data_IF_505618889107
#
_entry.id   IF_505618889107
#
_cell.length_a   1.000
_cell.length_b   1.000
_cell.length_c   1.000
_cell.angle_alpha   90.00
_cell.angle_beta   90.00
_cell.angle_gamma   90.00
#
_symmetry.space_group_name_H-M   'P 1'
#
loop_
_entity.id
_entity.type
_entity.pdbx_description
1 polymer ?
#
# COMPACT_ATOMS: atom_id res chain seq x y z
N UNK A 1 13.01 14.41 -23.35
CA UNK A 1 13.88 13.19 -24.15
C UNK A 1 13.02 12.21 -24.23
N UNK A 2 13.57 11.66 -25.32
CA UNK A 2 12.73 10.58 -26.27
C UNK A 2 13.68 8.91 -26.28
N UNK A 3 12.74 8.54 -24.45
CA UNK A 3 13.48 7.13 -24.75
C UNK A 3 13.66 6.04 -26.03
N UNK A 4 15.35 5.88 -26.10
CA UNK A 4 15.21 4.98 -27.39
C UNK A 4 15.21 3.67 -27.16
N UNK A 5 14.40 2.83 -28.17
CA UNK A 5 14.01 1.69 -27.99
C UNK A 5 15.28 0.75 -28.10
N UNK A 6 14.92 0.41 -26.94
CA UNK A 6 16.13 -0.96 -26.88
C UNK A 6 16.33 -2.19 -27.29
N UNK A 7 17.18 -2.56 -28.27
CA UNK A 7 17.45 -3.46 -29.17
C UNK A 7 16.96 -4.95 -28.30
N UNK A 8 16.18 -5.82 -29.17
CA UNK A 8 15.62 -7.30 -28.29
C UNK A 8 16.49 -7.79 -27.79
N UNK A 9 17.79 -7.73 -28.18
CA UNK A 9 18.93 -8.76 -27.38
C UNK A 9 19.49 -8.44 -26.27
N UNK A 10 19.25 -7.20 -25.80
CA UNK A 10 19.89 -6.11 -24.63
C UNK A 10 19.15 -7.05 -23.03
N UNK A 11 17.30 -7.06 -23.24
CA UNK A 11 17.02 -7.52 -22.08
C UNK A 11 16.85 -8.77 -21.55
N UNK A 12 17.50 -9.63 -22.38
CA UNK A 12 17.57 -11.42 -22.21
C UNK A 12 18.93 -11.35 -21.16
N UNK A 13 19.93 -10.43 -21.14
CA UNK A 13 21.02 -10.93 -20.58
C UNK A 13 20.87 -10.02 -19.35
N UNK A 14 19.93 -9.20 -18.88
CA UNK A 14 20.06 -8.41 -17.44
C UNK A 14 19.08 -8.98 -16.48
N UNK A 15 18.22 -9.55 -16.77
CA UNK A 15 17.46 -10.77 -16.00
C UNK A 15 18.18 -12.29 -15.64
N UNK A 16 19.41 -12.30 -15.45
CA UNK A 16 20.04 -13.83 -15.50
C UNK A 16 21.01 -13.62 -13.91
N UNK A 17 21.28 -12.47 -13.40
CA UNK A 17 22.32 -12.12 -12.79
C UNK A 17 21.34 -11.79 -11.28
N UNK A 18 20.66 -12.49 -10.90
CA UNK A 18 20.15 -13.01 -9.12
C UNK A 18 20.87 -11.95 -8.59
N UNK A 19 22.31 -12.38 -8.40
CA UNK A 19 23.30 -11.65 -7.60
C UNK A 19 23.39 -9.64 -7.61
N UNK A 20 23.61 -9.06 -6.83
CA UNK A 20 23.92 -8.37 -6.62
C UNK A 20 25.36 -7.89 -6.59
N UNK A 21 25.95 -7.03 -7.55
CA UNK A 21 27.37 -6.60 -8.14
C UNK A 21 27.79 -6.02 -6.84
N UNK A 22 26.99 -5.30 -5.40
CA UNK A 22 27.39 -4.67 -4.70
C UNK A 22 26.64 -5.05 -3.62
N UNK A 23 27.37 -4.96 -2.34
CA UNK A 23 26.92 -4.96 -0.91
C UNK A 23 26.74 -3.15 -0.50
N UNK A 24 25.57 -3.20 0.64
CA UNK A 24 25.86 -1.70 1.53
C UNK A 24 26.42 -1.67 2.33
N UNK A 25 27.65 -1.54 3.30
CA UNK A 25 28.20 -1.89 4.21
C UNK A 25 28.40 -0.21 5.53
N UNK A 26 28.11 -0.86 6.80
CA UNK A 26 28.00 0.37 7.48
C UNK A 26 28.54 -0.32 9.03
N UNK A 27 29.22 0.56 9.92
CA UNK A 27 29.10 0.42 10.70
C UNK A 27 28.25 -0.19 11.92
N UNK A 28 28.22 -1.37 12.69
CA UNK A 28 26.89 -1.67 13.29
C UNK A 28 25.87 -2.52 12.98
N UNK A 29 26.39 -3.34 11.41
CA UNK A 29 25.73 -4.32 10.66
C UNK A 29 25.94 -5.44 11.20
N UNK A 30 24.38 -5.91 11.66
CA UNK A 30 24.69 -7.01 12.84
C UNK A 30 24.64 -8.47 11.32
N UNK A 31 24.61 -9.55 11.87
CA UNK A 31 24.64 -10.65 11.05
C UNK A 31 23.04 -11.36 10.86
N UNK A 32 22.75 -11.91 9.53
CA UNK A 32 21.55 -12.54 9.77
C UNK A 32 21.05 -13.46 10.70
N UNK A 33 21.92 -14.45 10.79
CA UNK A 33 21.74 -15.42 11.77
C UNK A 33 21.56 -14.65 12.85
N UNK A 34 22.00 -14.16 13.76
CA UNK A 34 22.16 -12.71 14.90
C UNK A 34 20.85 -12.07 15.26
N UNK A 35 20.32 -11.63 14.17
CA UNK A 35 18.84 -11.06 14.09
C UNK A 35 17.49 -12.25 14.11
N UNK A 36 17.69 -13.32 13.43
CA UNK A 36 17.22 -14.81 13.68
C UNK A 36 17.29 -15.49 14.74
N UNK A 37 18.33 -15.33 15.93
CA UNK A 37 18.53 -15.49 17.00
C UNK A 37 18.36 -14.54 18.05
N UNK A 38 17.92 -13.21 18.03
CA UNK A 38 17.36 -12.30 18.65
C UNK A 38 16.66 -12.64 19.26
N UNK A 39 16.17 -12.21 20.74
CA UNK A 39 15.37 -12.19 21.78
C UNK A 39 14.22 -11.97 21.25
N UNK A 40 12.91 -12.94 21.41
CA UNK A 40 11.37 -13.06 21.50
C UNK A 40 10.61 -12.01 22.44
N UNK A 41 9.92 -11.73 22.21
CA UNK A 41 8.83 -10.64 23.12
C UNK A 41 8.28 -11.49 23.81
N UNK A 42 8.11 -11.74 25.26
CA UNK A 42 7.80 -12.34 26.34
C UNK A 42 5.87 -11.49 26.01
N UNK A 43 4.75 -12.22 25.55
CA UNK A 43 3.63 -11.50 25.59
C UNK A 43 2.65 -11.71 26.36
N UNK A 44 2.05 -11.32 27.50
CA UNK A 44 0.28 -11.31 27.98
C UNK A 44 -1.01 -11.01 27.33
N UNK A 45 -1.37 -11.35 27.12
CA UNK A 45 -2.85 -11.02 26.51
C UNK A 45 -4.03 -10.48 27.86
N UNK A 46 -3.87 -9.22 27.44
CA UNK A 46 -4.60 -7.94 28.72
C UNK A 46 -6.21 -8.20 28.38
N UNK A 47 -6.69 -8.23 26.78
CA UNK A 47 -7.94 -8.06 26.34
C UNK A 47 -8.22 -9.03 25.34
N UNK A 48 -9.82 -9.25 25.76
CA UNK A 48 -9.99 -10.71 24.86
C UNK A 48 -11.30 -9.80 24.46
N UNK A 49 -12.08 -9.35 22.73
CA UNK A 49 -12.77 -9.79 22.28
C UNK A 49 -13.55 -10.51 21.69
N UNK A 50 -14.13 -11.30 22.11
CA UNK A 50 -14.84 -13.03 21.29
C UNK A 50 -15.66 -12.51 20.11
N UNK A 51 -14.91 -13.05 19.02
CA UNK A 51 -15.71 -12.88 17.78
C UNK A 51 -14.80 -14.12 16.88
N UNK A 52 -15.58 -14.77 15.83
CA UNK A 52 -15.12 -15.89 15.10
C UNK A 52 -13.90 -15.21 14.11
N UNK A 53 -13.43 -14.23 13.52
CA UNK A 53 -12.02 -13.62 12.89
C UNK A 53 -11.42 -13.08 14.51
N UNK A 54 -9.84 -13.22 14.81
CA UNK A 54 -9.14 -12.85 15.61
C UNK A 54 -8.29 -12.01 14.85
N UNK A 55 -8.18 -10.59 15.39
CA UNK A 55 -7.00 -9.28 14.99
C UNK A 55 -6.20 -9.35 16.34
N UNK A 56 -4.98 -8.87 16.41
CA UNK A 56 -4.01 -8.36 16.85
C UNK A 56 -3.85 -7.07 17.52
N UNK A 57 -3.64 -6.90 18.64
CA UNK A 57 -3.01 -5.48 18.85
C UNK A 57 -1.77 -5.71 19.51
N UNK A 58 -0.44 -5.24 19.32
CA UNK A 58 0.52 -5.50 20.48
C UNK A 58 0.93 -4.68 20.79
N UNK A 59 1.41 -4.15 22.54
CA UNK A 59 2.23 -3.01 22.44
C UNK A 59 3.13 -3.57 23.18
N UNK A 60 4.51 -3.23 22.14
CA UNK A 60 6.01 -4.48 22.75
C UNK A 60 7.01 -3.56 21.30
N UNK A 61 7.75 -3.97 21.87
CA UNK A 61 8.99 -3.52 20.94
C UNK A 61 9.13 -4.32 19.65
N UNK A 62 9.09 -3.50 18.45
CA UNK A 62 8.79 -4.19 17.52
C UNK A 62 9.74 -5.33 16.68
N UNK A 63 10.83 -5.15 17.26
CA UNK A 63 11.90 -5.97 16.69
C UNK A 63 11.74 -7.69 17.43
N UNK A 64 11.30 -7.31 18.94
CA UNK A 64 10.91 -8.50 19.42
C UNK A 64 9.93 -8.86 19.42
N UNK A 65 8.86 -8.32 19.41
CA UNK A 65 7.64 -8.79 18.92
C UNK A 65 7.54 -9.50 17.89
N UNK A 66 7.93 -9.36 15.98
CA UNK A 66 8.20 -9.80 15.21
C UNK A 66 9.39 -11.04 15.27
N UNK A 67 9.77 -11.01 16.41
CA UNK A 67 11.08 -12.72 16.55
C UNK A 67 9.34 -13.28 17.54
N UNK A 68 8.99 -12.99 18.19
CA UNK A 68 7.54 -13.53 18.47
C UNK A 68 6.67 -14.40 17.92
N UNK A 69 6.38 -13.91 16.64
CA UNK A 69 5.25 -13.92 15.51
C UNK A 69 6.14 -14.97 14.85
N UNK A 70 7.18 -14.97 14.79
CA UNK A 70 8.15 -16.13 13.59
C UNK A 70 8.01 -17.53 14.30
N UNK A 71 7.53 -17.33 15.89
CA UNK A 71 7.59 -18.90 16.77
C UNK A 71 6.01 -19.15 16.35
N UNK A 72 4.82 -18.56 16.16
CA UNK A 72 4.02 -18.99 15.52
C UNK A 72 3.49 -19.52 14.64
N UNK A 73 3.14 -20.90 14.42
CA UNK A 73 3.59 -21.85 13.22
C UNK A 73 2.25 -21.24 11.73
N UNK A 74 1.25 -20.64 12.38
CA UNK A 74 -0.23 -19.55 11.93
C UNK A 74 0.25 -18.68 11.27
N UNK A 75 1.06 -17.70 11.97
CA UNK A 75 1.60 -16.52 11.70
C UNK A 75 3.34 -16.72 10.48
N UNK A 76 3.72 -17.09 10.63
CA UNK A 76 5.22 -17.39 10.52
C UNK A 76 5.11 -18.25 8.59
N UNK A 77 5.12 -17.36 7.58
CA UNK A 77 5.30 -17.65 6.28
C UNK A 77 3.58 -17.18 6.06
N UNK A 78 2.93 -16.77 6.27
CA UNK A 78 1.18 -16.30 6.52
C UNK A 78 0.99 -14.77 6.18
N UNK A 79 1.64 -14.26 6.14
CA UNK A 79 1.09 -12.25 6.16
C UNK A 79 0.92 -12.69 5.36
N UNK A 80 0.32 -11.90 4.00
CA UNK A 80 -0.49 -11.61 2.76
C UNK A 80 0.33 -10.36 2.25
N UNK A 81 0.06 -8.97 3.12
CA UNK A 81 0.55 -8.16 2.94
C UNK A 81 1.20 -7.54 4.54
N UNK A 82 2.01 -6.51 4.03
CA UNK A 82 2.99 -5.65 5.10
C UNK A 82 2.74 -4.49 4.47
N UNK A 83 2.51 -3.52 5.28
CA UNK A 83 2.68 -1.87 5.05
C UNK A 83 3.47 -1.32 6.01
N UNK A 84 4.50 -0.71 6.57
CA UNK A 84 4.97 0.10 7.43
C UNK A 84 5.21 1.82 6.67
N UNK A 85 5.34 2.22 8.15
CA UNK A 85 5.63 3.41 7.44
C UNK A 85 6.26 4.02 9.04
N UNK A 86 8.08 3.86 8.94
CA UNK A 86 8.72 3.49 10.07
C UNK A 86 8.86 5.18 10.14
N UNK A 87 8.91 5.31 11.30
CA UNK A 87 9.45 7.17 11.52
C UNK A 87 10.80 7.67 10.95
N UNK A 88 10.23 8.76 10.19
CA UNK A 88 11.30 9.38 9.46
C UNK A 88 12.40 9.92 10.65
N UNK A 89 13.44 9.75 10.23
CA UNK A 89 14.72 10.23 11.03
C UNK A 89 14.90 11.87 10.97
N UNK A 90 13.82 12.69 10.96
CA UNK A 90 13.90 13.87 10.94
C UNK A 90 14.42 14.54 11.87
N UNK A 91 14.95 14.39 13.11
CA UNK A 91 15.29 14.67 14.16
C UNK A 91 14.07 15.74 14.93
N UNK A 92 13.05 15.56 14.53
CA UNK A 92 12.00 16.43 15.90
C UNK A 92 10.96 15.62 15.75
N UNK A 93 11.05 15.63 17.47
CA UNK A 93 10.10 15.24 17.98
C UNK A 93 8.61 15.18 17.49
N UNK A 94 7.84 14.44 17.42
CA UNK A 94 6.32 14.42 16.56
C UNK A 94 5.70 14.99 18.01
N UNK A 95 5.44 16.09 18.52
CA UNK A 95 4.76 16.61 19.26
C UNK A 95 2.84 16.27 19.16
N UNK A 96 1.95 15.50 19.90
CA UNK A 96 0.95 14.82 19.61
C UNK A 96 0.15 16.18 20.09
N UNK A 97 -1.63 16.34 19.69
CA UNK A 97 -2.14 17.06 20.22
C UNK A 97 -2.20 17.85 21.57
N UNK A 98 -1.95 16.91 22.92
CA UNK A 98 -1.99 17.09 23.79
C UNK A 98 -0.55 17.25 24.37
N UNK A 99 0.76 17.84 23.65
CA UNK A 99 1.77 18.24 23.95
C UNK A 99 2.70 17.01 24.91
N UNK A 100 2.03 16.02 24.53
CA UNK A 100 2.79 14.29 25.47
C UNK A 100 3.42 14.00 24.03
N UNK A 101 4.80 14.23 24.52
CA UNK A 101 6.29 13.65 23.73
C UNK A 101 6.04 12.21 22.65
N UNK A 102 5.56 12.16 22.02
CA UNK A 102 5.62 11.36 20.91
C UNK A 102 7.60 10.95 20.22
N UNK A 103 7.83 10.13 21.06
CA UNK A 103 9.52 9.42 20.21
C UNK A 103 10.37 10.06 20.75
N UNK A 104 11.37 10.00 21.64
CA UNK A 104 12.84 9.88 21.55
C UNK A 104 13.77 9.02 21.10
N UNK A 105 14.02 8.85 20.04
CA UNK A 105 15.86 8.52 19.65
C UNK A 105 15.51 9.13 18.29
N UNK A 106 17.55 9.94 18.33
CA UNK A 106 17.70 10.23 16.95
C UNK A 106 18.32 9.39 16.40
N UNK A 107 17.94 8.14 15.84
CA UNK A 107 18.63 7.45 14.62
C UNK A 107 18.98 8.08 13.75
N UNK A 108 20.46 8.72 13.38
CA UNK A 108 20.79 8.82 12.10
C UNK A 108 21.83 8.28 11.83
N UNK A 109 21.41 7.93 10.36
CA UNK A 109 22.49 6.95 8.98
C UNK A 109 22.51 6.22 9.39
N UNK A 110 24.03 5.40 9.95
CA UNK A 110 23.65 3.80 9.56
C UNK A 110 22.90 3.33 10.85
N UNK A 111 23.13 3.61 12.33
CA UNK A 111 22.16 2.94 13.19
C UNK A 111 20.58 3.00 12.68
N UNK A 112 19.37 3.87 11.94
CA UNK A 112 18.35 3.79 11.64
C UNK A 112 18.39 2.79 10.36
N UNK A 113 19.64 2.42 9.63
CA UNK A 113 19.60 1.82 8.41
C UNK A 113 19.36 0.25 8.68
N UNK A 114 20.37 0.09 10.19
CA UNK A 114 20.47 -1.16 10.94
C UNK A 114 18.55 -1.42 11.32
N UNK A 115 18.31 -0.31 12.20
CA UNK A 115 17.15 -0.62 12.96
C UNK A 115 16.02 -1.03 12.21
N UNK A 116 16.11 -0.59 10.26
CA UNK A 116 15.01 -1.01 9.80
C UNK A 116 15.87 -2.19 9.21
N UNK A 117 16.85 -2.28 8.96
CA UNK A 117 17.35 -3.44 8.10
C UNK A 117 17.09 -5.30 9.08
N UNK A 118 17.37 -5.36 10.43
CA UNK A 118 16.56 -5.73 11.12
C UNK A 118 15.06 -6.63 11.07
N UNK A 119 14.34 -5.53 11.23
CA UNK A 119 13.09 -5.20 10.75
C UNK A 119 12.73 -6.06 9.90
N UNK A 120 13.15 -5.56 8.15
CA UNK A 120 13.02 -6.13 7.01
C UNK A 120 13.48 -7.33 6.97
N UNK A 121 14.27 -7.89 7.30
CA UNK A 121 14.82 -9.76 7.19
C UNK A 121 13.28 -10.00 8.40
N UNK A 122 13.04 -9.64 9.57
CA UNK A 122 12.31 -10.71 9.82
C UNK A 122 10.71 -10.26 9.57
N UNK A 123 10.80 -9.40 9.02
CA UNK A 123 8.97 -9.42 8.13
C UNK A 123 9.30 -10.30 6.73
N UNK A 124 10.24 -9.83 6.51
CA UNK A 124 10.18 -11.05 4.99
C UNK A 124 10.20 -12.86 5.28
N UNK A 125 10.95 -12.95 6.52
CA UNK A 125 10.61 -14.57 7.35
C UNK A 125 8.73 -14.68 7.31
N UNK A 126 8.26 -13.77 7.82
CA UNK A 126 6.69 -13.66 8.23
C UNK A 126 5.46 -13.20 6.59
N UNK A 127 6.30 -13.00 5.73
CA UNK A 127 5.38 -13.19 4.25
C UNK A 127 5.53 -14.54 4.05
N UNK A 128 3.93 -14.78 3.76
CA UNK A 128 3.37 -15.35 2.60
C UNK A 128 4.29 -15.52 1.23
N UNK A 129 4.52 -16.86 0.61
CA UNK A 129 5.20 -16.86 -0.87
C UNK A 129 4.70 -15.89 -1.57
N UNK A 130 3.56 -15.28 -1.56
CA UNK A 130 2.38 -14.68 -2.44
C UNK A 130 2.26 -13.22 -2.01
N UNK A 131 3.02 -12.98 -0.69
CA UNK A 131 3.03 -11.86 0.25
C UNK A 131 3.62 -10.52 -1.05
N UNK A 132 2.81 -9.48 -0.40
CA UNK A 132 3.99 -8.07 -0.67
C UNK A 132 4.08 -6.97 0.61
N UNK A 133 4.83 -6.13 0.35
CA UNK A 133 5.42 -5.65 1.51
C UNK A 133 5.86 -4.14 0.68
N UNK A 134 5.08 -2.96 1.69
CA UNK A 134 4.83 -1.28 1.06
C UNK A 134 5.57 -0.93 2.54
N UNK A 135 6.66 0.18 2.13
CA UNK A 135 7.36 1.11 3.04
C UNK A 135 6.94 2.33 2.39
N UNK A 136 6.47 3.18 3.41
CA UNK A 136 6.84 4.36 3.07
C UNK A 136 7.97 5.16 3.68
N UNK A 137 7.96 6.02 2.94
CA UNK A 137 9.72 6.68 3.21
C UNK A 137 9.71 8.06 2.30
N UNK A 138 10.58 8.65 3.42
CA UNK A 138 11.04 10.74 2.68
C UNK A 138 12.00 10.38 1.88
N UNK A 139 12.34 11.53 1.27
CA UNK A 139 13.37 11.40 0.39
C UNK A 139 14.41 11.19 0.42
N UNK A 140 14.85 11.68 2.04
CA UNK A 140 16.33 11.21 3.21
C UNK A 140 16.79 9.69 2.69
N UNK A 141 15.56 8.55 3.17
CA UNK A 141 15.60 7.50 3.37
C UNK A 141 15.13 6.47 2.11
N UNK A 142 14.33 7.12 1.46
CA UNK A 142 14.45 6.11 -0.13
C UNK A 142 15.38 5.95 -0.66
N UNK A 143 16.53 6.06 -1.12
CA UNK A 143 17.54 5.58 -1.23
C UNK A 143 18.11 4.84 -1.04
N UNK A 144 18.58 5.03 0.47
CA UNK A 144 19.35 3.96 1.25
C UNK A 144 18.64 2.93 1.72
N UNK A 145 17.28 2.75 2.23
CA UNK A 145 16.54 1.55 2.16
C UNK A 145 15.63 1.47 1.18
N UNK A 146 15.65 1.67 -0.55
CA UNK A 146 15.54 0.54 -1.66
C UNK A 146 16.74 0.08 -1.87
N UNK A 147 18.41 0.00 -1.37
CA UNK A 147 19.22 -0.79 -1.38
C UNK A 147 19.30 -1.97 -0.36
N UNK A 148 18.51 -1.61 0.92
CA UNK A 148 18.59 -2.95 1.64
C UNK A 148 17.60 -3.74 1.05
N UNK A 149 15.99 -3.24 0.53
CA UNK A 149 15.23 -3.86 0.14
C UNK A 149 15.92 -4.96 -0.68
N UNK A 150 16.46 -4.25 -1.33
CA UNK A 150 17.49 -5.25 -3.09
C UNK A 150 18.05 -5.82 -2.52
N UNK A 151 18.66 -6.01 -1.39
CA UNK A 151 19.79 -6.81 -0.60
C UNK A 151 18.93 -7.96 -0.01
N UNK A 152 17.48 -7.69 0.60
CA UNK A 152 16.78 -8.94 1.50
C UNK A 152 15.72 -9.20 0.44
N UNK A 153 15.26 -8.68 0.01
CA UNK A 153 13.81 -8.85 -1.04
C UNK A 153 14.64 -9.39 -2.57
N UNK A 154 16.05 -9.08 -3.10
CA UNK A 154 16.33 -9.70 -4.29
C UNK A 154 16.30 -8.20 -5.60
N UNK A 155 16.43 -7.69 -5.56
CA UNK A 155 16.11 -7.07 -6.77
C UNK A 155 14.99 -7.38 -8.26
N UNK A 156 14.75 -8.74 -8.17
CA UNK A 156 14.17 -9.17 -9.23
C UNK A 156 12.88 -9.29 -8.67
N UNK A 157 12.87 -9.16 -7.44
CA UNK A 157 11.50 -8.79 -6.27
C UNK A 157 10.89 -7.40 -6.48
N UNK A 158 11.60 -5.99 -6.60
CA UNK A 158 11.03 -5.12 -6.68
C UNK A 158 9.86 -5.03 -8.04
N UNK A 159 8.91 -4.37 -7.36
CA UNK A 159 8.04 -4.01 -8.42
C UNK A 159 7.55 -2.67 -8.69
N UNK A 160 7.68 -1.55 -8.08
CA UNK A 160 7.56 -0.14 -8.28
C UNK A 160 8.17 1.05 -7.21
N UNK A 161 8.40 1.87 -7.65
CA UNK A 161 8.65 3.26 -6.86
C UNK A 161 7.53 4.15 -7.44
N UNK A 162 6.64 4.00 -5.85
CA UNK A 162 5.61 5.15 -6.16
C UNK A 162 5.87 6.31 -5.25
N UNK A 163 5.64 7.45 -6.59
CA UNK A 163 5.91 8.58 -5.67
C UNK A 163 4.36 9.18 -5.55
N UNK A 164 4.26 9.65 -4.12
CA UNK A 164 2.79 10.18 -3.42
C UNK A 164 3.42 11.43 -3.20
N UNK A 165 2.24 12.66 -3.86
CA UNK A 165 2.15 14.23 -3.47
C UNK A 165 1.49 14.14 -2.14
N UNK A 166 2.35 14.56 -0.76
CA UNK A 166 2.26 14.81 0.11
C UNK A 166 1.31 16.32 0.86
N UNK A 167 1.50 17.18 -0.50
CA UNK A 167 1.29 18.63 0.57
C UNK A 167 1.04 19.48 -1.14
N UNK A 168 0.37 20.24 -0.72
CA UNK A 168 -0.13 21.61 -1.98
C UNK A 168 2.00 22.56 -1.63
N UNK A 169 2.19 23.10 -2.70
CA UNK A 169 3.21 23.34 -3.14
C UNK A 169 3.23 24.87 -2.09
N UNK A 170 4.15 24.75 -1.28
CA UNK A 170 4.24 25.73 -0.33
C UNK A 170 5.71 27.12 -0.83
N UNK A 171 5.28 28.19 -0.29
CA UNK A 171 5.57 29.66 -1.23
C UNK A 171 7.03 30.20 -0.17
N UNK A 172 7.27 29.30 0.65
CA UNK A 172 8.25 29.49 1.43
C UNK A 172 9.95 29.28 1.37
N UNK A 173 9.65 28.10 0.28
CA UNK A 173 10.98 27.64 -0.39
C UNK A 173 12.01 28.87 -0.66
N UNK A 174 12.78 29.09 -0.46
CA UNK A 174 14.34 29.62 -0.88
C UNK A 174 15.06 28.71 -1.56
N UNK A 175 15.73 29.33 -2.82
CA UNK A 175 16.88 28.03 -3.19
C UNK A 175 16.69 26.72 -3.77
N UNK A 176 15.63 25.98 -4.07
CA UNK A 176 15.45 25.12 -3.88
C UNK A 176 14.19 24.42 -4.64
N UNK A 177 13.89 23.14 -4.99
CA UNK A 177 12.68 23.07 -5.40
C UNK A 177 11.59 22.64 -4.43
N UNK A 178 10.19 22.96 -3.98
CA UNK A 178 9.51 22.71 -3.38
C UNK A 178 9.21 21.23 -2.90
N UNK A 179 9.60 20.40 -1.77
CA UNK A 179 9.91 19.21 -1.50
C UNK A 179 8.27 19.09 -0.94
N UNK A 180 7.25 18.76 -2.55
CA UNK A 180 5.79 18.20 -1.94
C UNK A 180 5.36 16.62 -2.06
N UNK A 181 6.87 15.71 -1.86
CA UNK A 181 6.13 14.12 -2.67
C UNK A 181 7.01 13.86 -1.08
N UNK A 182 6.51 12.36 -1.00
CA UNK A 182 7.12 10.89 -0.36
C UNK A 182 6.88 10.00 -1.47
N UNK A 183 7.79 8.45 -0.53
CA UNK A 183 8.26 7.71 -1.48
C UNK A 183 7.60 6.02 -0.66
N UNK A 184 7.06 5.24 -1.82
CA UNK A 184 6.22 3.94 -1.17
C UNK A 184 6.81 3.14 -2.30
N UNK A 185 8.09 2.35 -1.82
CA UNK A 185 8.64 0.92 -2.27
C UNK A 185 7.74 -0.02 -2.28
N UNK A 186 7.59 -0.83 -3.26
CA UNK A 186 7.00 -1.65 -3.43
C UNK A 186 7.32 -3.18 -3.87
N UNK A 187 7.75 -4.13 -2.69
CA UNK A 187 7.99 -5.61 -3.52
C UNK A 187 7.37 -6.41 -3.07
N UNK A 188 7.84 -7.87 -3.35
CA UNK A 188 7.01 -8.84 -3.42
C UNK A 188 7.80 -9.83 -2.70
N UNK A 189 7.49 -11.55 -1.98
CA UNK A 189 8.72 -12.11 -1.79
C UNK A 189 8.96 -13.11 -2.64
N UNK A 190 8.13 -13.33 -3.75
CA UNK A 190 8.24 -13.94 -5.03
C UNK A 190 7.60 -13.56 -5.92
N UNK A 191 8.25 -13.83 -7.55
CA UNK A 191 7.37 -13.39 -8.52
C UNK A 191 6.27 -13.97 -8.97
N UNK A 192 5.63 -14.66 -7.59
CA UNK A 192 4.22 -15.42 -7.33
C UNK A 192 3.79 -14.79 -6.44
N UNK A 193 2.77 -13.45 -7.04
CA UNK A 193 2.35 -12.91 -6.14
C UNK A 193 1.02 -12.19 -6.08
N UNK A 194 0.20 -11.99 -5.07
CA UNK A 194 -1.11 -11.13 -5.42
C UNK A 194 -1.45 -9.89 -6.37
N UNK A 195 -1.97 -10.03 -7.37
CA UNK A 195 -2.14 -8.56 -7.56
C UNK A 195 -2.90 -8.02 -8.66
N UNK A 196 -4.09 -7.67 -7.68
CA UNK A 196 -5.73 -6.79 -8.24
C UNK A 196 -5.53 -5.77 -8.72
N UNK A 197 -5.01 -5.70 -10.06
CA UNK A 197 -4.90 -4.07 -10.91
C UNK A 197 -5.74 -3.57 -10.57
N UNK A 198 -5.16 -1.92 -9.65
CA UNK A 198 -6.60 -0.56 -9.55
C UNK A 198 -6.52 0.07 -10.92
N UNK A 199 -8.21 0.69 -10.94
CA UNK A 199 -8.19 1.17 -12.26
C UNK A 199 -8.82 2.84 -11.57
N UNK A 200 -9.00 3.70 -12.71
CA UNK A 200 -9.40 4.62 -11.99
C UNK A 200 -10.10 4.75 -13.26
N UNK A 201 -11.57 5.96 -12.75
CA UNK A 201 -12.90 5.92 -13.42
C UNK A 201 -12.40 7.17 -14.79
N UNK A 202 -12.96 6.65 -15.66
CA UNK A 202 -12.72 7.91 -17.31
C UNK A 202 -13.28 9.28 -16.69
N UNK A 203 -12.66 10.19 -16.91
CA UNK A 203 -13.37 11.30 -16.61
C UNK A 203 -13.67 11.82 -17.90
N UNK A 204 -15.25 13.20 -17.69
CA UNK A 204 -15.79 12.92 -19.07
C UNK A 204 -14.52 13.74 -20.47
N UNK A 205 -13.68 14.82 -20.18
CA UNK A 205 -12.74 15.04 -20.63
C UNK A 205 -11.99 13.97 -21.71
N UNK A 206 -11.55 13.17 -20.86
CA UNK A 206 -10.92 11.50 -21.30
C UNK A 206 -11.22 10.89 -22.06
N UNK A 207 -13.05 10.49 -21.88
CA UNK A 207 -13.74 9.93 -22.52
C UNK A 207 -13.65 10.29 -23.90
N UNK A 208 -14.30 11.98 -24.09
CA UNK A 208 -14.39 12.53 -25.41
C UNK A 208 -13.59 12.18 -26.10
N UNK A 209 -12.29 12.49 -25.28
CA UNK A 209 -10.89 12.39 -25.98
C UNK A 209 -10.49 10.97 -26.62
N UNK A 210 -10.76 10.29 -25.68
CA UNK A 210 -9.82 8.78 -26.32
C UNK A 210 -10.91 8.26 -26.80
N UNK A 211 -12.28 7.91 -26.88
CA UNK A 211 -13.43 7.32 -27.25
C UNK A 211 -14.88 8.26 -27.78
N UNK A 212 -14.13 8.76 -29.18
CA UNK A 212 -14.12 9.84 -29.81
C UNK A 212 -15.68 9.51 -30.77
N UNK A 213 -15.65 7.98 -30.94
CA UNK A 213 -17.30 7.65 -31.91
C UNK A 213 -17.83 7.03 -31.28
N UNK A 214 -19.28 7.26 -31.56
CA UNK A 214 -20.25 6.64 -31.50
C UNK A 214 -20.84 6.04 -32.25
N UNK A 215 -21.31 4.59 -31.69
CA UNK A 215 -22.05 3.69 -32.83
C UNK A 215 -23.57 4.04 -33.13
N UNK A 216 -24.11 4.34 -34.30
CA UNK A 216 -25.35 5.08 -34.51
C UNK A 216 -26.48 4.47 -34.50
N UNK A 217 -26.05 2.94 -34.36
CA UNK A 217 -27.49 1.91 -33.74
C UNK A 217 -27.77 1.69 -32.55
N UNK A 218 -26.64 2.01 -31.35
CA UNK A 218 -26.74 1.67 -30.11
C UNK A 218 -26.50 2.48 -28.78
N UNK A 219 -25.76 4.18 -29.97
CA UNK A 219 -25.89 5.00 -29.38
C UNK A 219 -24.41 4.68 -28.03
N UNK A 220 -23.27 3.65 -28.56
CA UNK A 220 -22.20 3.55 -27.61
C UNK A 220 -21.08 4.38 -28.09
N UNK A 221 -20.52 4.79 -26.81
CA UNK A 221 -19.24 4.94 -27.31
C UNK A 221 -18.46 4.10 -27.33
N UNK A 222 -17.22 4.50 -28.46
CA UNK A 222 -15.99 3.47 -29.04
C UNK A 222 -14.56 3.68 -29.39
N UNK A 223 -13.20 3.76 -29.07
CA UNK A 223 -12.73 3.75 -30.14
C UNK A 223 -11.93 2.80 -31.06
N UNK A 224 -11.06 3.31 -31.77
CA UNK A 224 -10.64 2.93 -32.75
C UNK A 224 -9.28 1.98 -32.97
N UNK A 225 -8.96 1.06 -32.19
CA UNK A 225 -7.61 0.41 -32.01
C UNK A 225 -6.94 -0.36 -33.47
N UNK A 226 -5.95 -0.82 -33.78
CA UNK A 226 -5.27 -0.77 -35.02
C UNK A 226 -5.43 -2.92 -34.21
N UNK A 227 -5.50 -3.51 -35.14
CA UNK A 227 -5.26 -5.05 -35.03
C UNK A 227 -4.68 -6.02 -35.78
N UNK A 228 -3.11 -5.17 -35.86
CA UNK A 228 -1.77 -5.46 -35.83
C UNK A 228 -0.44 -5.13 -34.46
N UNK A 229 -0.17 -6.04 -34.16
CA UNK A 229 1.26 -5.36 -33.05
C UNK A 229 2.62 -6.02 -34.06
N UNK A 230 3.56 -5.28 -33.53
CA UNK A 230 5.00 -5.19 -34.05
C UNK A 230 5.57 -6.55 -34.37
N UNK A 231 6.65 -6.93 -35.64
CA UNK A 231 7.25 -7.85 -35.33
C UNK A 231 6.50 -8.98 -36.59
N UNK A 232 7.15 -9.60 -37.01
CA UNK A 232 6.63 -10.37 -38.41
C UNK A 232 6.60 -11.50 -37.77
N UNK A 233 5.33 -12.36 -37.94
CA UNK A 233 4.92 -14.01 -37.81
C UNK A 233 5.13 -15.00 -38.85
N UNK A 234 5.42 -16.18 -38.52
CA UNK A 234 5.42 -17.06 -40.02
C UNK A 234 4.08 -18.09 -39.55
N UNK A 235 3.75 -17.71 -38.39
CA UNK A 235 2.35 -18.52 -37.86
C UNK A 235 0.85 -18.02 -38.30
N UNK A 236 -0.64 -18.39 -38.29
CA UNK A 236 -1.40 -18.13 -38.50
C UNK A 236 -1.83 -16.81 -38.59
N UNK A 237 -1.57 -16.10 -37.39
CA UNK A 237 -1.59 -14.01 -37.70
C UNK A 237 -0.49 -13.30 -38.13
N UNK A 238 0.51 -14.00 -38.91
CA UNK A 238 0.97 -13.16 -40.33
C UNK A 238 0.70 -13.66 -42.00
N UNK A 239 -0.58 -14.74 -41.79
CA UNK A 239 -0.99 -15.02 -42.68
C UNK A 239 -2.19 -14.14 -43.75
N UNK A 240 -2.68 -13.63 -45.00
CA UNK A 240 -3.76 -13.03 -45.30
C UNK A 240 -4.91 -13.41 -44.50
N UNK A 241 -5.83 -12.08 -44.35
CA UNK A 241 -6.89 -11.89 -43.64
C UNK A 241 -8.05 -11.35 -44.63
N UNK A 242 -8.86 -12.14 -45.66
CA UNK A 242 -9.69 -11.38 -46.55
C UNK A 242 -8.72 -10.86 -47.88
N UNK A 243 -7.96 -11.54 -48.27
CA UNK A 243 -6.75 -11.23 -48.98
C UNK A 243 -5.57 -10.56 -48.70
N UNK A 244 -5.91 -9.48 -47.34
CA UNK A 244 -5.20 -8.30 -47.11
C UNK A 244 -4.05 -9.15 -46.17
N UNK A 245 -2.38 -8.82 -46.09
CA UNK A 245 -1.66 -8.89 -45.02
C UNK A 245 -1.84 -7.74 -44.60
N UNK A 246 -1.23 -8.42 -43.08
CA UNK A 246 -0.43 -7.12 -41.93
C UNK A 246 0.73 -6.29 -42.44
N UNK A 247 0.24 -5.14 -41.99
CA UNK A 247 1.51 -4.32 -42.77
C UNK A 247 2.92 -4.59 -42.68
N UNK A 248 3.80 -3.88 -43.34
CA UNK A 248 5.31 -4.88 -43.25
C UNK A 248 5.74 -4.86 -41.77
N UNK A 249 6.74 -5.31 -41.58
CA UNK A 249 7.44 -5.65 -39.84
C UNK A 249 5.87 -6.07 -38.61
N UNK A 250 4.87 -6.34 -38.92
CA UNK A 250 4.00 -6.59 -37.95
C UNK A 250 3.08 -7.78 -38.34
N UNK A 251 2.54 -8.25 -37.60
CA UNK A 251 1.04 -9.58 -37.59
C UNK A 251 0.13 -9.24 -37.21
N UNK A 252 -0.92 -9.87 -37.51
CA UNK A 252 -2.49 -9.68 -37.13
C UNK A 252 -2.49 -9.63 -35.30
N UNK A 253 -2.86 -9.19 -34.59
CA UNK A 253 -3.07 -9.15 -33.18
C UNK A 253 -3.92 -10.79 -32.87
N UNK A 254 -5.25 -11.03 -33.92
CA UNK A 254 -5.65 -12.34 -33.72
C UNK A 254 -5.43 -13.28 -35.17
N UNK A 255 -6.03 -14.44 -35.01
CA UNK A 255 -5.54 -15.33 -35.91
C UNK A 255 -7.04 -14.50 -37.41
N UNK A 256 -6.70 -14.83 -38.29
CA UNK A 256 -7.92 -14.56 -39.73
C UNK A 256 -9.48 -15.22 -39.32
N UNK A 257 -9.40 -16.28 -38.45
CA UNK A 257 -10.57 -17.03 -38.28
C UNK A 257 -11.49 -16.16 -36.63
N UNK A 258 -10.47 -15.58 -36.26
CA UNK A 258 -10.92 -14.89 -34.80
C UNK A 258 -11.48 -13.56 -35.67
N UNK A 259 -10.16 -12.66 -36.43
CA UNK A 259 -11.10 -11.60 -37.06
C UNK A 259 -12.38 -11.97 -37.99
N UNK A 260 -12.57 -13.05 -38.58
CA UNK A 260 -13.80 -12.89 -39.01
C UNK A 260 -14.93 -13.25 -38.38
N UNK A 261 -14.87 -14.19 -37.42
CA UNK A 261 -15.69 -13.75 -35.88
C UNK A 261 -16.01 -12.30 -35.57
N UNK A 262 -14.84 -11.50 -35.32
CA UNK A 262 -14.99 -10.51 -34.48
C UNK A 262 -15.85 -9.70 -35.81
N UNK A 263 -15.35 -9.71 -37.14
CA UNK A 263 -16.14 -9.24 -38.36
C UNK A 263 -17.74 -9.37 -38.46
N UNK A 264 -18.13 -10.63 -38.30
CA UNK A 264 -19.29 -11.19 -38.06
C UNK A 264 -20.48 -10.15 -36.90
N UNK A 265 -19.55 -10.26 -35.69
CA UNK A 265 -19.66 -9.40 -34.20
C UNK A 265 -20.50 -7.79 -34.33
N UNK A 266 -19.84 -7.70 -35.97
CA UNK A 266 -19.75 -6.21 -35.89
C UNK A 266 -18.86 -5.57 -35.16
N UNK A 267 -17.84 -6.07 -34.63
CA UNK A 267 -16.53 -5.24 -33.68
C UNK A 267 -15.61 -4.85 -34.76
N UNK A 268 -15.32 -5.03 -35.83
CA UNK A 268 -14.52 -3.89 -36.88
C UNK A 268 -15.12 -3.32 -37.51
N UNK A 269 -14.24 -2.23 -37.32
CA UNK A 269 -14.74 -1.10 -38.74
C UNK A 269 -14.19 -0.78 -39.66
N UNK A 270 -14.67 -0.89 -40.65
CA UNK A 270 -13.49 -0.59 -41.94
C UNK A 270 -13.22 0.64 -42.22
N UNK A 271 -12.31 1.08 -42.46
CA UNK A 271 -12.22 2.50 -42.77
C UNK A 271 -12.72 2.46 -44.68
N UNK A 272 -12.61 3.86 -45.25
CA UNK A 272 -12.71 4.32 -46.53
C UNK A 272 -12.12 3.88 -47.48
N UNK A 273 -10.65 3.23 -46.84
CA UNK A 273 -9.59 2.71 -47.45
C UNK A 273 -9.34 2.14 -47.21
N UNK A 274 -10.69 0.86 -46.82
CA UNK A 274 -10.23 -0.82 -46.57
C UNK A 274 -9.25 -0.92 -44.94
N UNK A 275 -8.95 0.01 -44.76
CA UNK A 275 -8.08 -0.52 -43.71
C UNK A 275 -8.78 -0.76 -42.38
N UNK A 276 -8.66 -2.33 -41.49
CA UNK A 276 -9.40 -2.78 -40.50
C UNK A 276 -9.31 -2.56 -39.37
N UNK A 277 -9.34 -1.90 -38.35
CA UNK A 277 -9.77 -1.30 -36.99
C UNK A 277 -10.77 -2.33 -36.00
N UNK A 278 -10.23 -2.54 -34.69
CA UNK A 278 -11.31 -3.02 -33.84
C UNK A 278 -11.79 -2.37 -33.18
N UNK A 279 -13.20 -2.02 -33.10
CA UNK A 279 -13.79 -1.71 -31.95
C UNK A 279 -13.61 -1.85 -30.65
N UNK A 280 -13.34 -0.97 -30.09
CA UNK A 280 -13.03 -0.88 -28.25
C UNK A 280 -14.00 -0.26 -27.29
N UNK A 281 -15.09 -0.81 -26.85
CA UNK A 281 -16.10 0.00 -26.27
C UNK A 281 -16.29 0.90 -24.77
N UNK A 282 -16.32 1.79 -24.37
CA UNK A 282 -16.34 1.88 -23.28
C UNK A 282 -16.93 1.09 -21.90
N UNK A 283 -18.14 1.13 -22.10
CA UNK A 283 -19.16 0.38 -21.27
C UNK A 283 -18.38 -0.96 -20.79
N UNK A 284 -17.52 -1.61 -21.86
CA UNK A 284 -16.63 -2.47 -21.42
C UNK A 284 -15.10 -2.19 -21.22
N UNK A 285 -14.76 -1.14 -20.73
CA UNK A 285 -13.72 -0.68 -19.90
C UNK A 285 -13.69 -0.59 -18.41
N UNK A 286 -12.44 -1.59 -17.96
CA UNK A 286 -12.50 -1.96 -16.29
C UNK A 286 -12.20 0.10 -15.87
N UNK A 287 -11.76 1.02 -16.85
CA UNK A 287 -10.91 2.33 -16.42
C UNK A 287 -9.05 2.58 -17.19
N UNK A 288 -9.15 3.46 -16.15
CA UNK A 288 -7.39 4.33 -16.48
C UNK A 288 -6.74 2.74 -15.17
N UNK A 289 -5.86 2.59 -15.76
CA UNK A 289 -4.95 1.51 -14.92
C UNK A 289 -4.04 2.40 -13.98
N UNK A 290 -4.67 2.56 -13.30
CA UNK A 290 -3.36 3.49 -12.07
C UNK A 290 -1.72 3.39 -12.52
N UNK A 291 -1.17 4.51 -12.17
CA UNK A 291 0.10 4.27 -12.28
C UNK A 291 1.28 4.57 -10.75
N UNK A 292 2.32 4.56 -10.68
CA UNK A 292 3.18 4.48 -9.97
C UNK A 292 3.68 6.37 -9.04
N UNK A 293 2.59 6.94 -10.28
CA UNK A 293 2.52 8.97 -9.46
C UNK A 293 1.62 8.72 -8.84
N UNK A 294 0.86 9.33 -7.36
CA UNK A 294 -0.06 9.48 -6.83
C UNK A 294 -0.44 10.54 -6.60
N UNK A 295 -1.56 11.45 -6.94
CA UNK A 295 -1.34 13.08 -6.78
C UNK A 295 -2.52 13.36 -5.84
N UNK A 296 -3.42 12.64 -5.96
CA UNK A 296 -4.77 12.71 -5.12
C UNK A 296 -4.68 12.23 -3.58
N UNK A 297 -3.02 11.42 -3.12
CA UNK A 297 -3.44 11.37 -1.45
C UNK A 297 -2.84 12.26 -1.23
N UNK A 298 -3.27 13.64 -0.41
CA UNK A 298 -2.30 14.48 0.32
C UNK A 298 -2.88 13.93 1.93
N UNK A 299 -1.70 14.97 2.64
CA UNK A 299 -2.24 14.20 3.93
C UNK A 299 -3.53 15.50 4.30
N UNK A 300 -3.72 15.43 5.78
CA UNK A 300 -4.73 16.32 6.13
C UNK A 300 -4.64 17.34 6.45
N UNK A 301 -5.02 19.07 5.46
CA UNK A 301 -4.99 19.89 5.27
C UNK A 301 -5.64 21.14 5.63
N UNK A 302 -6.76 20.55 5.77
CA UNK A 302 -7.99 21.09 6.06
C UNK A 302 -8.79 20.50 7.22
N UNK A 303 -10.04 21.53 7.53
CA UNK A 303 -10.66 21.79 8.86
C UNK A 303 -11.89 20.20 8.91
N UNK A 304 -11.92 20.04 7.48
CA UNK A 304 -13.29 19.18 6.94
C UNK A 304 -12.61 17.90 7.00
N UNK A 305 -11.35 17.25 7.06
CA UNK A 305 -10.59 16.23 7.06
C UNK A 305 -10.99 15.45 8.59
N UNK A 306 -11.51 14.54 8.64
CA UNK A 306 -11.57 13.52 10.07
C UNK A 306 -10.12 12.54 10.41
N UNK A 307 -9.15 13.68 11.25
CA UNK A 307 -8.30 12.11 12.01
C UNK A 307 -8.58 11.95 13.04
N UNK A 308 -7.97 11.23 13.84
CA UNK A 308 -7.42 10.78 14.73
C UNK A 308 -6.93 12.29 15.58
N UNK A 309 -5.92 12.97 14.65
CA UNK A 309 -5.50 13.79 15.86
C UNK A 309 -3.97 13.29 16.05
N UNK A 310 -3.17 12.35 15.50
CA UNK A 310 -2.43 11.45 15.64
C UNK A 310 -1.25 12.04 14.78
N UNK A 311 -0.26 12.81 15.11
CA UNK A 311 0.44 13.37 14.10
C UNK A 311 0.91 13.05 12.44
N UNK A 312 1.33 11.71 12.56
CA UNK A 312 1.71 10.94 11.09
C UNK A 312 0.70 10.59 10.59
N UNK A 313 -0.75 10.92 10.88
CA UNK A 313 -1.97 9.72 10.35
C UNK A 313 -1.92 10.02 8.85
N UNK A 314 -2.16 8.56 7.84
CA UNK A 314 -1.91 8.38 6.57
C UNK A 314 -3.46 7.97 6.17
N UNK A 315 -3.23 8.71 4.89
CA UNK A 315 -4.85 8.91 4.30
C UNK A 315 -5.41 7.66 4.34
N UNK A 316 -6.61 7.36 4.40
CA UNK A 316 -7.28 5.73 4.40
C UNK A 316 -7.57 5.38 3.23
N UNK A 317 -7.67 6.07 2.30
CA UNK A 317 -8.09 5.92 0.58
C UNK A 317 -6.44 5.23 0.14
N UNK A 318 -5.29 6.29 0.66
CA UNK A 318 -3.95 5.30 0.01
C UNK A 318 -3.83 3.85 0.72
N UNK A 319 -4.11 3.63 1.55
CA UNK A 319 -4.29 2.66 2.44
C UNK A 319 -5.08 1.53 1.54
N UNK A 320 -6.37 1.80 1.54
CA UNK A 320 -7.73 1.06 1.26
C UNK A 320 -6.97 0.84 -0.46
N UNK A 321 -6.63 1.35 -1.38
CA UNK A 321 -6.00 1.00 -2.74
C UNK A 321 -4.61 0.27 -2.78
N UNK A 322 -3.48 0.17 -1.51
CA UNK A 322 -2.45 -1.08 -1.51
C UNK A 322 -3.42 -1.90 -0.88
N UNK A 323 -3.80 -2.25 0.11
CA UNK A 323 -4.33 -3.39 0.55
C UNK A 323 -5.14 -4.03 -0.43
N UNK A 324 -6.15 -3.20 -1.00
CA UNK A 324 -6.92 -4.07 -1.96
C UNK A 324 -5.96 -4.24 -3.39
N UNK A 325 -5.28 -4.01 -3.94
CA UNK A 325 -4.58 -4.13 -4.91
C UNK A 325 -3.22 -5.39 -4.59
N UNK A 326 -3.22 -5.62 -2.91
CA UNK A 326 -1.96 -6.77 -2.79
C UNK A 326 -2.56 -7.50 -1.55
N UNK A 327 -4.12 -7.66 -1.49
CA UNK A 327 -4.76 -8.99 -0.92
C UNK A 327 -6.31 -9.15 -0.97
N UNK A 328 -6.87 -10.29 -0.84
CA UNK A 328 -7.55 -10.70 -0.65
C UNK A 328 -8.55 -10.53 0.57
N UNK A 329 -10.03 -10.92 0.66
CA UNK A 329 -10.51 -10.85 1.91
C UNK A 329 -10.63 -12.18 2.46
N UNK A 330 -10.22 -12.05 3.88
CA UNK A 330 -9.97 -12.86 4.28
C UNK A 330 -8.36 -13.12 4.75
N UNK A 331 -7.17 -12.11 3.68
CA UNK A 331 -6.06 -12.26 4.00
C UNK A 331 -5.85 -11.51 5.18
N UNK A 332 -4.75 -11.98 5.83
CA UNK A 332 -4.04 -11.35 6.95
C UNK A 332 -2.63 -10.52 6.46
N UNK A 333 -2.85 -9.33 7.27
CA UNK A 333 -2.26 -8.26 7.03
C UNK A 333 -1.61 -7.39 8.34
N UNK A 334 -0.05 -7.40 8.23
CA UNK A 334 0.83 -6.50 9.16
C UNK A 334 0.62 -5.22 8.88
N UNK A 335 0.88 -4.42 10.10
CA UNK A 335 1.39 -3.18 10.53
C UNK A 335 2.35 -2.76 11.71
N UNK A 336 3.52 -3.55 11.90
CA UNK A 336 4.95 -3.29 12.49
C UNK A 336 5.00 -2.18 13.56
N UNK A 337 4.40 -0.66 12.46
CA UNK A 337 4.43 0.73 12.73
C UNK A 337 2.70 1.55 12.82
N UNK A 338 2.33 0.76 13.84
CA UNK A 338 0.90 0.84 13.38
C UNK A 338 0.31 2.29 13.72
N UNK A 339 0.85 2.95 14.91
CA UNK A 339 0.83 4.52 14.85
C UNK A 339 -0.59 4.81 15.47
N UNK A 340 -1.40 5.68 14.61
CA UNK A 340 -2.69 5.84 14.29
C UNK A 340 -3.59 4.81 14.35
N UNK A 341 -3.73 3.73 13.43
CA UNK A 341 -3.96 2.50 13.70
C UNK A 341 -5.27 2.92 11.71
N UNK A 342 -4.36 3.18 10.87
CA UNK A 342 -5.19 3.75 9.91
C UNK A 342 -4.96 2.31 9.04
N UNK A 343 -4.01 1.47 8.87
CA UNK A 343 -3.69 0.25 8.32
C UNK A 343 -4.83 -0.68 8.53
N UNK A 344 -4.82 -0.96 10.05
CA UNK A 344 -5.52 -2.05 10.45
C UNK A 344 -6.94 -1.67 10.57
N UNK A 345 -7.59 -0.46 10.77
CA UNK A 345 -8.74 0.17 10.40
C UNK A 345 -9.26 -0.07 9.32
N UNK A 346 -8.80 0.42 7.74
CA UNK A 346 -8.81 -0.15 6.33
C UNK A 346 -8.57 -1.61 6.43
N UNK A 347 -8.17 -2.32 6.82
CA UNK A 347 -8.36 -3.65 6.80
C UNK A 347 -9.30 -4.31 7.08
N UNK A 348 -9.67 -4.03 8.40
CA UNK A 348 -11.07 -4.69 9.00
C UNK A 348 -12.54 -4.12 8.12
N UNK A 349 -12.50 -2.96 7.47
CA UNK A 349 -13.17 -2.29 6.88
C UNK A 349 -13.32 -3.45 5.34
N UNK A 350 -12.41 -3.72 5.00
CA UNK A 350 -12.09 -4.61 3.88
C UNK A 350 -12.34 -6.06 4.09
N UNK A 351 -12.64 -6.53 5.62
CA UNK A 351 -12.70 -7.67 5.38
C UNK A 351 -11.48 -8.73 5.78
N UNK A 352 -10.05 -8.30 5.89
CA UNK A 352 -9.16 -8.88 6.33
C UNK A 352 -8.64 -8.68 7.69
N UNK A 353 -8.22 -10.30 8.22
CA UNK A 353 -7.50 -10.39 9.29
C UNK A 353 -6.17 -9.36 9.21
N UNK A 354 -5.64 -8.88 10.15
CA UNK A 354 -4.56 -7.60 10.79
C UNK A 354 -3.34 -8.45 12.13
N UNK A 355 -2.77 -7.66 12.18
CA UNK A 355 -1.97 -7.37 13.50
C UNK A 355 -1.41 -6.17 13.25
N UNK A 356 -1.99 -5.75 14.25
CA UNK A 356 -0.49 -4.36 14.40
C UNK A 356 -0.03 -4.41 16.02
N UNK A 357 0.89 -3.54 16.09
CA UNK A 357 2.45 -3.17 16.97
C UNK A 357 2.94 -2.02 16.74
N UNK A 358 3.14 -1.51 18.23
CA UNK A 358 3.58 -0.30 18.56
C UNK A 358 4.31 -0.19 20.28
N UNK A 359 4.98 0.58 20.11
CA UNK A 359 5.99 0.65 21.01
C UNK A 359 5.98 1.83 22.18
N UNK A 360 4.82 2.78 21.23
CA UNK A 360 4.24 4.24 21.49
C UNK A 360 2.84 3.87 22.65
N UNK A 361 2.93 3.59 23.80
CA UNK A 361 1.49 3.85 24.58
C UNK A 361 0.40 4.88 24.17
N UNK A 362 0.84 5.90 23.19
CA UNK A 362 -0.49 7.08 22.56
C UNK A 362 -1.09 6.09 21.30
N UNK A 363 0.03 5.49 20.59
CA UNK A 363 -0.21 4.88 19.34
C UNK A 363 -1.61 4.07 19.59
N UNK A 364 -1.34 3.02 20.34
CA UNK A 364 -1.83 2.08 20.83
C UNK A 364 -3.10 2.70 21.36
N UNK A 365 -3.46 3.34 22.30
CA UNK A 365 -4.71 3.89 22.80
C UNK A 365 -5.36 5.16 21.49
N UNK A 366 -4.53 5.11 20.85
CA UNK A 366 -5.33 6.31 19.29
C UNK A 366 -6.13 4.88 18.65
N UNK A 367 -5.51 4.17 18.77
CA UNK A 367 -5.48 2.87 18.02
C UNK A 367 -6.91 2.41 18.29
N UNK A 368 -6.90 2.05 19.64
CA UNK A 368 -8.06 1.79 20.07
C UNK A 368 -9.21 2.58 20.31
N UNK A 369 -9.17 3.91 20.67
CA UNK A 369 -9.82 4.84 20.34
C UNK A 369 -10.92 5.27 18.90
N UNK A 370 -10.14 4.76 17.98
CA UNK A 370 -10.07 4.65 16.74
C UNK A 370 -11.09 3.34 15.82
N UNK A 371 -10.78 2.46 16.93
CA UNK A 371 -11.60 0.99 16.47
C UNK A 371 -12.68 1.17 17.14
N UNK A 372 -13.04 1.76 18.69
CA UNK A 372 -14.27 1.86 19.37
C UNK A 372 -14.90 2.99 18.34
N UNK A 373 -14.29 4.30 18.53
CA UNK A 373 -14.95 6.06 18.36
C UNK A 373 -15.28 6.40 17.00
N UNK A 374 -13.96 5.67 16.03
CA UNK A 374 -13.80 6.02 14.28
C UNK A 374 -13.06 7.55 14.94
N UNK A 375 -12.85 8.66 13.70
CA UNK A 375 -12.33 9.27 13.36
C UNK A 375 -13.25 10.93 14.18
N UNK A 376 -12.58 11.76 14.29
CA UNK A 376 -13.43 13.24 14.59
C UNK A 376 -12.78 14.30 13.54
N UNK A 377 -13.84 15.48 13.20
CA UNK A 377 -13.63 16.34 12.56
C UNK A 377 -11.68 17.27 13.13
N UNK A 378 -11.20 17.66 12.37
CA UNK A 378 -10.19 18.86 12.19
C UNK A 378 -10.46 19.85 12.82
N UNK A 379 -10.52 20.02 14.43
CA UNK A 379 -11.58 21.11 14.99
C UNK A 379 -10.15 21.92 14.84
N UNK A 380 -10.49 23.77 15.37
CA UNK A 380 -9.45 24.80 15.79
C UNK A 380 -9.28 24.20 17.13
N UNK A 381 -8.29 23.87 17.60
CA UNK A 381 -7.59 23.76 19.00
C UNK A 381 -6.92 24.83 19.60
N UNK A 382 -7.33 26.49 18.56
CA UNK A 382 -5.99 27.09 19.05
C UNK A 382 -6.97 28.13 19.91
N UNK A 383 -8.38 27.86 20.24
CA UNK A 383 -9.12 28.92 20.98
C UNK A 383 -9.78 28.32 22.15
N UNK A 384 -9.43 27.75 23.02
CA UNK A 384 -9.81 27.08 24.65
C UNK A 384 -10.82 28.19 24.96
N UNK A 385 -11.92 28.48 24.39
CA UNK A 385 -12.86 29.14 24.62
C UNK A 385 -14.81 29.11 24.40
N UNK A 386 -15.09 27.86 23.82
CA UNK A 386 -16.30 27.72 23.23
C UNK A 386 -17.16 26.63 22.98
N UNK A 387 -18.10 26.39 23.96
CA UNK A 387 -18.69 24.95 24.17
C UNK A 387 -18.75 24.09 23.09
N UNK A 388 -18.60 23.07 23.01
CA UNK A 388 -18.23 22.41 21.87
C UNK A 388 -19.44 21.82 21.54
N UNK A 389 -19.69 22.18 20.23
CA UNK A 389 -21.29 21.78 19.43
C UNK A 389 -20.99 20.22 18.85
N UNK A 390 -22.08 19.57 20.18
CA UNK A 390 -21.91 18.25 19.55
C UNK A 390 -22.10 17.66 18.17
N UNK A 391 -21.37 17.71 17.37
CA UNK A 391 -21.35 17.50 16.07
C UNK A 391 -21.33 15.95 15.68
N UNK A 392 -22.21 15.27 15.00
CA UNK A 392 -22.13 13.90 14.60
C UNK A 392 -21.66 13.55 13.84
N UNK A 393 -20.60 12.73 13.49
CA UNK A 393 -19.63 12.03 12.31
C UNK A 393 -20.64 12.11 11.17
N UNK A 394 -20.53 12.23 10.27
CA UNK A 394 -21.02 12.34 8.98
C UNK A 394 -20.60 11.23 7.75
N UNK A 395 -19.29 10.23 8.52
CA UNK A 395 -19.03 8.57 7.98
C UNK A 395 -19.58 7.88 8.69
N UNK A 396 -19.90 6.45 8.56
CA UNK A 396 -21.15 5.86 9.12
C UNK A 396 -20.24 5.84 10.41
N UNK A 397 -20.80 6.02 11.64
CA UNK A 397 -20.68 6.48 13.07
C UNK A 397 -20.73 5.02 13.75
N UNK A 398 -21.40 4.26 12.99
CA UNK A 398 -21.27 2.59 13.47
C UNK A 398 -20.03 2.20 13.19
N UNK A 399 -18.83 2.61 13.57
CA UNK A 399 -17.66 2.12 13.75
C UNK A 399 -17.83 1.06 15.16
N UNK A 400 -18.22 -0.37 15.00
CA UNK A 400 -18.14 -1.04 15.83
C UNK A 400 -17.43 -1.82 15.40
N UNK A 401 -16.23 -2.23 16.12
CA UNK A 401 -15.51 -3.38 16.16
C UNK A 401 -15.96 -4.73 15.60
N UNK A 402 -16.09 -4.95 14.37
CA UNK A 402 -16.95 -5.86 13.85
C UNK A 402 -16.33 -7.38 13.66
N UNK A 403 -15.06 -7.58 13.82
CA UNK A 403 -14.54 -8.57 14.43
C UNK A 403 -13.81 -8.83 15.66
N UNK A 404 -13.64 -10.19 16.11
CA UNK A 404 -12.41 -10.30 17.62
C UNK A 404 -11.24 -9.48 17.56
N UNK A 405 -10.65 -8.96 18.98
CA UNK A 405 -9.16 -8.45 19.35
C UNK A 405 -8.93 -8.81 20.36
N UNK A 406 -8.01 -9.07 20.01
CA UNK A 406 -6.97 -9.80 21.28
C UNK A 406 -5.86 -8.48 21.24
N UNK A 407 -5.84 -7.85 23.07
CA UNK A 407 -4.38 -6.99 23.21
C UNK A 407 -3.58 -7.35 23.65
N UNK A 408 -2.53 -7.31 23.44
CA UNK A 408 -1.09 -8.21 24.18
C UNK A 408 -0.44 -6.89 24.62
N UNK A 409 0.07 -7.16 25.93
CA UNK A 409 1.28 -6.83 26.44
C UNK A 409 2.77 -6.83 26.07
N UNK A 410 3.68 -6.52 25.97
CA UNK A 410 4.91 -6.79 26.26
C UNK A 410 5.64 -7.20 28.00
N UNK A 411 5.82 -8.25 28.88
CA UNK A 411 6.05 -8.23 30.28
C UNK A 411 7.67 -7.57 30.13
N UNK A 412 8.32 -7.83 29.48
CA UNK A 412 10.11 -7.62 29.75
C UNK A 412 10.13 -6.36 29.10
N UNK A 413 9.55 -5.47 28.74
CA UNK A 413 9.73 -4.48 28.05
C UNK A 413 10.32 -2.93 29.25
N UNK A 414 11.41 -2.19 28.45
CA UNK A 414 11.71 -1.05 28.62
C UNK A 414 11.09 0.10 28.35
N UNK A 415 9.56 -0.17 27.82
CA UNK A 415 8.58 0.61 27.55
C UNK A 415 7.94 1.30 28.82
N UNK A 416 7.29 2.11 28.51
CA UNK A 416 6.19 2.92 29.78
C UNK A 416 5.19 1.72 30.17
N UNK A 417 4.75 1.47 31.60
CA UNK A 417 4.02 0.86 31.96
C UNK A 417 2.64 1.27 32.44
N UNK A 418 1.81 -0.06 31.37
CA UNK A 418 0.52 0.32 31.32
C UNK A 418 -0.34 -0.10 32.82
N UNK A 419 -1.02 0.48 33.27
CA UNK A 419 -1.93 0.30 34.52
C UNK A 419 -2.80 -0.18 34.23
N UNK A 420 -3.13 -1.13 35.33
CA UNK A 420 -4.30 -1.90 35.54
C UNK A 420 -5.81 -0.86 35.28
N UNK A 421 -5.85 0.13 35.64
CA UNK A 421 -6.91 1.17 35.48
C UNK A 421 -7.23 1.44 33.40
N UNK A 422 -5.82 1.26 33.15
CA UNK A 422 -6.11 2.08 31.73
C UNK A 422 -6.26 0.27 31.21
N UNK A 423 -5.74 -0.96 31.73
CA UNK A 423 -6.70 -1.75 31.10
C UNK A 423 -7.99 -2.00 31.25
N UNK A 424 -8.33 -1.95 32.05
CA UNK A 424 -10.06 -1.34 32.76
C UNK A 424 -10.55 -0.81 31.59
N UNK A 425 -10.37 0.22 31.37
CA UNK A 425 -10.88 1.48 30.46
C UNK A 425 -10.85 0.75 29.06
N UNK A 426 -9.37 0.77 28.80
CA UNK A 426 -9.85 0.01 27.50
C UNK A 426 -10.79 -1.35 26.87
N UNK A 427 -10.45 -2.21 27.95
CA UNK A 427 -11.37 -3.53 28.14
C UNK A 427 -12.99 -2.94 28.03
N UNK A 428 -13.18 -2.11 28.81
CA UNK A 428 -14.56 -1.40 29.18
C UNK A 428 -15.10 -0.99 27.81
N UNK A 429 -14.16 -0.04 27.09
CA UNK A 429 -14.28 0.37 25.60
C UNK A 429 -14.69 -0.66 24.62
N UNK A 430 -13.89 -1.46 24.48
CA UNK A 430 -13.96 -2.77 23.67
C UNK A 430 -15.01 -3.68 23.30
N UNK A 431 -15.19 -3.94 24.82
CA UNK A 431 -16.23 -4.91 24.90
C UNK A 431 -17.67 -4.51 25.54
N UNK A 432 -18.09 -3.11 25.71
CA UNK A 432 -19.18 -2.53 25.52
C UNK A 432 -19.82 -2.33 24.42
N UNK A 433 -18.68 -1.52 23.17
CA UNK A 433 -18.93 -1.82 21.92
C UNK A 433 -19.29 -2.94 20.95
N UNK A 434 -18.72 -4.01 21.23
CA UNK A 434 -18.33 -5.57 20.98
C UNK A 434 -20.13 -5.95 21.00
N UNK A 435 -20.77 -5.41 22.39
CA UNK A 435 -22.18 -6.18 23.01
C UNK A 435 -23.09 -4.85 22.30
N UNK A 436 -22.98 -4.27 21.28
CA UNK A 436 -24.08 -3.82 20.92
C UNK A 436 -24.75 -3.99 20.08
N UNK A 437 -23.98 -4.82 19.48
CA UNK A 437 -24.78 -5.32 18.33
C UNK A 437 -24.11 -6.87 18.27
#
# INVERSE_FOLDING_TARGET
>A
MATGIPGKNQYKKLKDSSLLSFSLEYVGKVSIEDILESPSAQLRKIINVEKEIKNQLIYGENLRVLRNLLEHSDIAGKINLIYIDPPYATGLGFESRQQTYAYQDFREGADYLEFIRQRLILLKELLSEQGSIYIHLDQNMAFPVKILMDEIFGIKNFRNWITRKKCNPKNYTKNQYGNISDYILFYTKTDDYIWNQPFEPWTDDKVIKEYQYIEEKTGRRYKKVPIHAPGERKGSTGQPWRGMLPPPGKHWQYTPETLEEMDKKGEIYWSSTGNPRRKVYLDQSKGIAVQDIWLEFKDAHNQNIKITGYPTEKNPELLKRIIQASSNSGDLILDAFVGSGTTVAVAEELKRQWIGIDNSLLAIETTIQRLVKGTQAMGDFVNGNGSLPQQQSLINTNRILKSGLEVYIEMESDLEKVTENQIEDWNYLLNFQANLW
#
